data_IF_499909639705
#
_entry.id   IF_499909639705
#
_cell.length_a   1.000
_cell.length_b   1.000
_cell.length_c   1.000
_cell.angle_alpha   90.00
_cell.angle_beta   90.00
_cell.angle_gamma   90.00
#
_symmetry.space_group_name_H-M   'P 1'
#
loop_
_entity.id
_entity.type
_entity.pdbx_description
1 polymer ?
#
# COMPACT_ATOMS: atom_id res chain seq x y z
N UNK A 1 -36.56 34.62 14.81
CA UNK A 1 -35.37 34.52 13.88
C UNK A 1 -34.59 33.38 14.42
N UNK A 2 -34.49 32.09 13.86
CA UNK A 2 -33.82 31.01 14.03
C UNK A 2 -32.29 31.26 14.51
N UNK A 3 -32.22 30.72 15.69
CA UNK A 3 -30.24 31.47 16.16
C UNK A 3 -29.55 30.82 14.84
N UNK A 4 -28.24 31.44 14.29
CA UNK A 4 -26.85 31.05 13.59
C UNK A 4 -26.96 29.50 13.66
N UNK A 5 -26.85 29.46 15.20
CA UNK A 5 -26.16 27.98 15.71
C UNK A 5 -27.37 26.58 15.50
N UNK A 6 -28.39 27.14 15.30
CA UNK A 6 -29.46 26.31 14.82
C UNK A 6 -29.22 25.94 13.58
N UNK A 7 -29.11 27.04 12.89
CA UNK A 7 -29.60 27.11 11.09
C UNK A 7 -28.24 26.15 10.48
N UNK A 8 -26.95 26.32 10.91
CA UNK A 8 -25.97 25.64 10.67
C UNK A 8 -25.60 24.11 10.93
N UNK A 9 -26.28 23.75 12.13
CA UNK A 9 -26.92 22.42 12.54
C UNK A 9 -28.06 21.70 11.82
N UNK A 10 -28.79 22.23 11.24
CA UNK A 10 -29.80 21.67 10.36
C UNK A 10 -29.40 22.11 8.54
N UNK A 11 -28.59 22.60 8.04
CA UNK A 11 -27.90 22.58 6.88
C UNK A 11 -26.55 21.20 6.84
N UNK A 12 -26.03 21.09 8.35
CA UNK A 12 -25.06 19.64 8.42
C UNK A 12 -25.86 18.68 8.21
N UNK A 13 -27.24 18.32 9.09
CA UNK A 13 -27.80 17.50 9.42
C UNK A 13 -28.38 16.83 7.61
N UNK A 14 -29.04 17.99 6.77
CA UNK A 14 -29.90 17.62 5.92
C UNK A 14 -28.74 17.25 4.57
N UNK A 15 -27.06 18.07 4.96
CA UNK A 15 -26.73 17.64 3.98
C UNK A 15 -25.83 16.10 4.54
N UNK A 16 -25.73 15.72 5.82
CA UNK A 16 -25.55 14.13 5.78
C UNK A 16 -26.50 13.56 5.81
N UNK A 17 -27.90 14.05 5.77
CA UNK A 17 -28.80 12.93 5.43
C UNK A 17 -29.09 12.49 3.78
N UNK A 18 -28.87 13.59 3.00
CA UNK A 18 -28.74 13.64 1.45
C UNK A 18 -27.36 12.42 1.49
N UNK A 19 -26.57 12.61 2.32
CA UNK A 19 -25.41 11.92 1.57
C UNK A 19 -25.53 9.85 1.89
N UNK A 20 -26.63 9.70 3.11
CA UNK A 20 -26.67 8.44 3.17
C UNK A 20 -28.12 8.03 2.43
N UNK A 21 -29.09 8.60 1.86
CA UNK A 21 -30.09 8.36 1.45
C UNK A 21 -30.18 9.04 -0.46
N UNK A 22 -29.00 9.47 -0.58
CA UNK A 22 -28.80 9.77 -2.10
C UNK A 22 -28.53 8.22 -2.47
N UNK A 23 -29.00 7.63 -3.32
CA UNK A 23 -28.83 6.30 -4.19
C UNK A 23 -27.82 6.99 -5.45
N UNK A 24 -27.34 8.06 -5.74
CA UNK A 24 -26.21 8.85 -6.29
C UNK A 24 -24.64 8.59 -5.90
N UNK A 25 -25.08 8.43 -4.24
CA UNK A 25 -23.43 8.32 -4.06
C UNK A 25 -23.13 6.50 -3.15
N UNK A 26 -22.50 6.38 -4.35
CA UNK A 26 -21.72 5.02 -4.47
C UNK A 26 -20.49 5.28 -3.55
N UNK A 27 -20.12 5.13 -2.55
CA UNK A 27 -18.91 4.53 -1.91
C UNK A 27 -18.80 3.30 -1.93
N UNK A 28 -17.95 3.08 -3.05
CA UNK A 28 -17.64 1.43 -3.01
C UNK A 28 -15.97 1.34 -2.32
N UNK A 29 -16.64 0.73 -0.95
CA UNK A 29 -15.71 0.63 -0.23
C UNK A 29 -15.39 -0.81 -0.40
N UNK A 30 -14.30 -1.76 -1.05
CA UNK A 30 -13.96 -3.08 -1.66
C UNK A 30 -13.80 -3.78 -0.30
N UNK A 31 -14.81 -4.57 -0.51
CA UNK A 31 -14.49 -5.95 0.48
C UNK A 31 -15.13 -7.13 -0.25
N UNK A 32 -14.53 -7.74 -1.15
CA UNK A 32 -15.05 -9.14 -2.05
C UNK A 32 -15.21 -10.54 -0.48
N UNK A 33 -15.75 -10.93 -0.65
CA UNK A 33 -15.08 -12.68 -0.93
C UNK A 33 -16.29 -13.18 -2.12
N UNK A 34 -15.59 -14.41 -2.38
CA UNK A 34 -15.79 -15.23 -3.75
C UNK A 34 -17.35 -15.95 -3.38
N UNK A 35 -17.57 -16.42 -4.59
CA UNK A 35 -18.53 -17.64 -4.80
C UNK A 35 -20.01 -17.60 -4.58
N UNK A 36 -20.93 -17.66 -5.66
CA UNK A 36 -20.99 -19.04 -6.67
C UNK A 36 -22.59 -18.76 -7.58
N UNK A 37 -22.42 -18.91 -8.46
CA UNK A 37 -22.91 -18.91 -9.65
C UNK A 37 -23.27 -19.55 -11.02
N UNK A 38 -23.23 -20.59 -11.35
CA UNK A 38 -23.09 -21.24 -12.68
C UNK A 38 -24.22 -20.91 -13.50
N UNK A 39 -24.40 -20.79 -14.91
CA UNK A 39 -24.93 -20.82 -15.89
C UNK A 39 -26.37 -20.21 -16.91
N UNK A 40 -25.88 -19.72 -18.24
CA UNK A 40 -26.15 -19.04 -19.18
C UNK A 40 -27.60 -19.55 -19.34
N UNK A 41 -28.46 -18.85 -20.43
CA UNK A 41 -28.46 -17.99 -21.38
C UNK A 41 -29.73 -16.75 -21.65
N UNK A 42 -29.56 -15.47 -21.53
CA UNK A 42 -30.79 -14.81 -21.69
C UNK A 42 -30.72 -12.98 -21.69
N UNK A 43 -30.74 -12.63 -22.70
CA UNK A 43 -30.89 -10.79 -23.18
C UNK A 43 -30.75 -10.23 -21.70
N UNK A 44 -29.40 -9.39 -21.90
CA UNK A 44 -29.40 -8.64 -20.64
C UNK A 44 -28.22 -8.25 -20.69
N UNK A 45 -27.70 -7.18 -21.74
CA UNK A 45 -26.24 -6.71 -21.86
C UNK A 45 -25.84 -5.80 -20.31
N UNK A 46 -25.06 -6.42 -19.38
CA UNK A 46 -24.87 -5.18 -18.37
C UNK A 46 -23.68 -4.39 -19.05
N UNK A 47 -23.84 -3.48 -19.11
CA UNK A 47 -22.68 -2.37 -19.35
C UNK A 47 -22.13 -1.86 -18.38
N UNK A 48 -21.11 -2.32 -18.34
CA UNK A 48 -19.98 -1.83 -17.54
C UNK A 48 -19.64 -0.58 -18.33
N UNK A 49 -20.16 0.99 -18.24
CA UNK A 49 -19.24 1.91 -18.24
C UNK A 49 -17.95 1.43 -17.98
N UNK A 50 -17.05 1.34 -19.25
CA UNK A 50 -15.92 1.34 -19.27
C UNK A 50 -15.88 2.80 -20.37
N UNK A 51 -15.00 4.05 -19.87
CA UNK A 51 -15.22 5.34 -20.59
C UNK A 51 -15.20 4.65 -22.59
N UNK A 52 -16.28 5.08 -22.62
CA UNK A 52 -16.24 5.07 -24.28
C UNK A 52 -15.45 5.94 -25.00
N UNK A 53 -14.42 5.59 -25.60
CA UNK A 53 -13.55 6.91 -26.18
C UNK A 53 -14.15 6.78 -27.77
N UNK A 54 -15.44 5.79 -28.13
CA UNK A 54 -15.66 5.91 -29.74
C UNK A 54 -16.16 7.72 -29.78
N UNK A 55 -15.31 9.01 -30.13
CA UNK A 55 -15.53 9.54 -31.24
C UNK A 55 -14.48 9.06 -32.39
N UNK A 56 -14.68 9.75 -33.58
CA UNK A 56 -13.94 9.61 -34.88
C UNK A 56 -12.50 9.91 -34.05
N UNK A 57 -11.57 9.31 -34.78
CA UNK A 57 -10.09 9.51 -34.23
C UNK A 57 -10.07 10.20 -35.62
N UNK A 58 -9.76 11.68 -35.21
CA UNK A 58 -9.08 12.38 -36.13
C UNK A 58 -8.18 11.97 -36.01
N UNK A 59 -6.90 11.73 -37.41
CA UNK A 59 -5.59 10.89 -37.60
C UNK A 59 -5.20 12.59 -37.40
N UNK A 60 -4.70 12.83 -35.79
CA UNK A 60 -3.60 13.70 -35.45
C UNK A 60 -2.28 12.93 -36.29
N UNK A 61 -1.46 13.38 -36.85
CA UNK A 61 -0.42 13.32 -37.37
C UNK A 61 0.57 13.35 -36.62
N UNK A 62 0.74 12.30 -35.24
CA UNK A 62 1.62 12.40 -34.75
C UNK A 62 2.83 11.36 -35.18
N UNK A 63 3.85 12.60 -35.19
CA UNK A 63 5.52 12.10 -35.64
C UNK A 63 5.70 11.04 -34.26
N UNK A 64 6.35 9.80 -34.60
CA UNK A 64 6.86 9.01 -33.75
C UNK A 64 7.69 9.68 -32.95
N UNK A 65 7.28 9.96 -31.31
CA UNK A 65 8.13 10.66 -30.79
C UNK A 65 8.78 9.25 -30.26
N UNK A 66 10.02 9.72 -30.39
CA UNK A 66 11.50 8.61 -30.58
C UNK A 66 11.56 7.70 -28.84
N UNK A 67 10.75 6.51 -28.90
CA UNK A 67 10.93 5.48 -27.75
C UNK A 67 11.77 6.32 -26.48
N UNK A 68 12.24 6.67 -25.68
CA UNK A 68 12.74 7.31 -24.64
C UNK A 68 12.82 6.26 -23.74
N UNK A 69 13.18 5.50 -24.01
CA UNK A 69 14.11 3.95 -22.98
C UNK A 69 14.31 4.87 -21.98
N UNK A 70 14.21 5.77 -20.89
CA UNK A 70 14.83 5.31 -19.65
C UNK A 70 14.93 4.71 -18.81
N UNK A 71 16.61 4.14 -19.15
CA UNK A 71 16.69 3.06 -18.12
C UNK A 71 17.17 3.64 -16.91
N UNK A 72 16.31 3.37 -16.15
CA UNK A 72 16.31 3.44 -14.37
C UNK A 72 17.59 2.55 -14.22
N UNK A 73 18.65 3.44 -13.27
CA UNK A 73 19.77 2.82 -12.50
C UNK A 73 19.09 1.80 -11.39
N UNK A 74 20.05 0.68 -12.06
CA UNK A 74 19.77 -0.56 -11.52
C UNK A 74 19.74 -0.63 -9.69
N UNK A 75 20.00 0.63 -9.06
CA UNK A 75 19.87 0.33 -7.52
C UNK A 75 18.94 1.34 -6.87
N UNK A 76 17.78 2.38 -7.60
CA UNK A 76 16.73 2.95 -6.85
C UNK A 76 15.01 2.11 -6.84
N UNK A 77 15.12 1.08 -7.47
CA UNK A 77 13.82 0.76 -7.57
C UNK A 77 13.24 -0.05 -6.02
N UNK A 78 12.61 0.19 -4.81
CA UNK A 78 11.89 -0.39 -4.10
C UNK A 78 11.39 -1.08 -4.42
N UNK A 79 11.53 -2.86 -3.86
CA UNK A 79 10.26 -3.55 -4.13
C UNK A 79 9.13 -3.26 -3.96
N UNK A 80 8.73 -2.22 -2.77
CA UNK A 80 7.59 -1.71 -2.57
C UNK A 80 6.52 -0.77 -3.61
N UNK A 81 7.57 -0.19 -4.59
CA UNK A 81 7.14 1.03 -5.39
C UNK A 81 6.24 0.58 -6.10
N UNK A 82 6.04 -0.38 -6.82
CA UNK A 82 4.42 -1.00 -7.46
C UNK A 82 2.94 -0.89 -7.08
N UNK A 83 3.40 -1.99 -5.20
CA UNK A 83 2.45 -1.99 -4.50
C UNK A 83 1.48 -0.24 -4.34
N UNK A 84 2.65 0.27 -4.13
CA UNK A 84 1.89 1.92 -3.67
C UNK A 84 1.79 2.87 -4.68
N UNK A 85 2.50 2.58 -6.17
CA UNK A 85 1.71 3.33 -7.21
C UNK A 85 2.12 2.21 -8.21
N UNK A 86 0.92 1.68 -8.75
CA UNK A 86 0.81 0.85 -9.92
C UNK A 86 1.53 1.30 -10.99
N UNK A 87 0.64 2.47 -11.26
CA UNK A 87 0.84 3.55 -12.53
C UNK A 87 2.45 4.14 -12.69
N UNK A 88 3.36 3.92 -12.02
CA UNK A 88 4.55 4.00 -12.11
C UNK A 88 5.50 3.35 -12.97
N UNK A 89 5.44 2.07 -13.02
CA UNK A 89 5.67 1.12 -14.61
C UNK A 89 5.02 1.61 -16.05
N UNK A 90 3.66 1.96 -15.78
CA UNK A 90 2.94 2.59 -17.30
C UNK A 90 4.48 4.00 -17.75
N UNK A 91 4.21 4.63 -16.36
CA UNK A 91 5.26 6.00 -16.80
C UNK A 91 6.36 6.06 -17.31
N UNK A 92 7.37 5.05 -16.39
CA UNK A 92 8.27 4.94 -16.77
C UNK A 92 8.76 3.96 -17.94
N UNK A 93 7.65 3.48 -18.38
CA UNK A 93 7.72 2.14 -19.43
C UNK A 93 9.37 1.03 -18.47
N UNK A 94 8.56 0.80 -17.64
CA UNK A 94 9.06 -0.78 -16.61
C UNK A 94 8.69 -1.38 -17.15
N UNK A 95 9.67 -2.62 -17.57
CA UNK A 95 9.24 -4.52 -18.11
C UNK A 95 8.50 -5.00 -17.37
N UNK A 96 7.75 -5.14 -17.70
CA UNK A 96 6.30 -6.18 -16.91
C UNK A 96 7.26 -7.53 -16.45
N UNK A 97 8.46 -8.06 -16.10
CA UNK A 97 9.07 -8.62 -15.37
C UNK A 97 9.50 -8.46 -14.15
N UNK A 98 10.22 -7.44 -14.48
CA UNK A 98 10.53 -6.44 -13.57
C UNK A 98 9.73 -6.22 -12.23
N UNK A 99 8.18 -5.65 -12.72
CA UNK A 99 6.98 -5.64 -11.85
C UNK A 99 6.55 -6.37 -11.24
N UNK A 100 6.38 -7.72 -11.71
CA UNK A 100 6.07 -9.14 -11.34
C UNK A 100 6.87 -9.36 -10.24
N UNK A 101 8.42 -9.61 -10.67
CA UNK A 101 9.55 -9.86 -9.70
C UNK A 101 9.44 -9.07 -8.25
N UNK A 102 9.13 -7.74 -8.14
CA UNK A 102 8.56 -6.65 -7.13
C UNK A 102 7.94 -7.37 -6.55
N UNK A 103 6.57 -7.56 -7.03
CA UNK A 103 5.06 -7.59 -6.69
C UNK A 103 5.02 -9.18 -6.16
N UNK A 104 5.63 -10.25 -6.38
CA UNK A 104 6.38 -11.24 -5.75
C UNK A 104 6.72 -11.35 -4.47
N UNK A 105 8.00 -10.49 -4.24
CA UNK A 105 8.61 -10.36 -3.49
C UNK A 105 7.65 -9.58 -1.81
N UNK A 106 6.79 -9.02 -2.10
CA UNK A 106 5.75 -8.18 -1.30
C UNK A 106 4.46 -8.82 -0.74
N UNK A 107 4.48 -9.91 -1.65
CA UNK A 107 3.34 -10.68 -1.87
C UNK A 107 4.12 -12.37 -0.74
N UNK A 108 5.42 -12.43 -0.89
CA UNK A 108 5.98 -13.54 0.07
C UNK A 108 6.36 -12.84 1.23
N UNK A 109 6.68 -11.93 1.07
CA UNK A 109 6.31 -11.11 2.23
C UNK A 109 5.41 -11.24 3.25
N UNK A 110 4.16 -10.75 2.60
CA UNK A 110 2.95 -10.38 3.40
C UNK A 110 2.24 -12.05 4.09
N UNK A 111 2.48 -12.98 3.03
CA UNK A 111 2.55 -14.41 3.75
C UNK A 111 3.00 -15.27 4.35
N UNK A 112 4.46 -14.48 4.32
CA UNK A 112 5.30 -14.95 5.90
C UNK A 112 5.07 -14.57 7.09
N UNK A 113 4.62 -12.76 6.94
CA UNK A 113 4.14 -12.52 8.53
C UNK A 113 2.81 -12.55 8.71
N UNK A 114 2.19 -12.97 7.41
CA UNK A 114 0.50 -12.88 8.21
C UNK A 114 -0.27 -13.12 9.28
N UNK A 115 0.80 -14.94 9.63
CA UNK A 115 0.22 -15.00 11.04
C UNK A 115 0.30 -14.36 12.51
N UNK A 116 1.89 -13.95 12.27
CA UNK A 116 2.52 -12.84 13.65
C UNK A 116 1.64 -11.96 13.87
N UNK A 117 0.96 -11.29 12.95
CA UNK A 117 0.32 -9.64 12.38
C UNK A 117 -0.97 -9.91 12.91
N UNK A 118 -1.66 -11.52 12.76
CA UNK A 118 -2.86 -11.55 13.04
C UNK A 118 -2.94 -12.00 14.20
N UNK A 119 -2.05 -12.71 14.88
CA UNK A 119 -2.05 -12.97 16.51
C UNK A 119 -1.92 -11.75 17.44
N UNK A 120 -0.84 -10.35 16.74
CA UNK A 120 -0.69 -9.25 17.76
C UNK A 120 -1.78 -8.80 17.25
N UNK A 121 -2.58 -8.79 16.49
CA UNK A 121 -3.79 -7.80 15.92
C UNK A 121 -5.11 -8.75 17.22
N UNK A 122 -5.07 -9.62 17.14
CA UNK A 122 -6.15 -10.11 18.17
C UNK A 122 -5.71 -10.03 19.63
N UNK A 123 -4.10 -9.39 19.62
CA UNK A 123 -3.42 -9.00 21.40
C UNK A 123 -3.65 -7.76 21.63
N UNK A 124 -3.61 -6.94 20.86
CA UNK A 124 -3.15 -5.23 21.10
C UNK A 124 -4.42 -4.20 20.38
N UNK A 125 -5.50 -5.24 19.87
CA UNK A 125 -6.42 -4.57 18.48
C UNK A 125 -5.94 -3.76 17.54
N UNK A 126 -4.82 -3.88 17.61
CA UNK A 126 -4.00 -3.33 15.82
C UNK A 126 -4.14 -3.64 14.94
N UNK A 127 -5.17 -3.45 13.47
CA UNK A 127 -5.70 -4.75 12.46
C UNK A 127 -3.89 -4.76 11.58
N UNK A 128 -4.25 -6.17 11.69
CA UNK A 128 -3.30 -7.10 10.96
C UNK A 128 -2.27 -6.39 9.84
N UNK A 129 -3.26 -5.53 8.89
CA UNK A 129 -3.15 -4.90 7.38
C UNK A 129 -2.16 -3.67 7.82
N UNK A 130 -2.57 -3.00 8.63
CA UNK A 130 -1.40 -1.92 9.15
C UNK A 130 -0.07 -2.42 9.81
N UNK A 131 -0.04 -3.10 10.50
CA UNK A 131 1.20 -4.09 10.80
C UNK A 131 1.80 -4.55 9.45
N UNK A 132 1.38 -5.09 8.87
CA UNK A 132 1.91 -5.55 7.57
C UNK A 132 2.36 -4.35 6.47
N UNK A 133 1.42 -3.75 6.24
CA UNK A 133 1.70 -2.78 5.42
C UNK A 133 2.98 -1.79 6.20
N UNK A 134 2.91 -1.44 7.61
CA UNK A 134 4.58 -0.80 7.65
C UNK A 134 5.75 -1.69 7.56
N UNK A 135 5.46 -2.68 8.09
CA UNK A 135 6.48 -3.76 8.01
C UNK A 135 6.91 -4.08 6.58
N UNK A 136 6.20 -4.08 5.47
CA UNK A 136 6.46 -4.41 4.01
C UNK A 136 7.20 -3.19 3.92
N UNK A 137 6.48 -1.67 4.14
CA UNK A 137 6.99 -0.46 3.58
C UNK A 137 8.58 -0.01 4.26
N UNK A 138 8.78 -0.07 5.55
CA UNK A 138 10.07 0.20 6.19
C UNK A 138 10.96 -0.97 5.93
N UNK A 139 10.70 -2.29 5.53
CA UNK A 139 12.10 -3.23 4.86
C UNK A 139 11.73 -3.45 4.11
N UNK A 140 11.52 -2.57 2.90
CA UNK A 140 11.53 -2.89 1.86
C UNK A 140 11.30 -4.66 1.00
N UNK A 141 10.01 -4.82 1.81
CA UNK A 141 9.43 -6.21 1.68
C UNK A 141 11.05 -7.30 2.23
N UNK A 142 11.55 -7.07 3.23
CA UNK A 142 12.45 -7.64 4.14
C UNK A 142 13.52 -7.36 3.87
N UNK A 143 14.16 -7.21 2.27
CA UNK A 143 15.29 -6.85 2.08
C UNK A 143 16.33 -5.44 2.23
N UNK A 144 15.90 -4.32 2.94
CA UNK A 144 16.42 -3.40 3.64
C UNK A 144 17.62 -3.80 4.50
N UNK A 145 18.85 -2.98 4.79
CA UNK A 145 19.84 -3.42 5.10
C UNK A 145 19.44 -4.00 6.58
N UNK A 146 18.85 -2.73 7.44
CA UNK A 146 18.49 -3.33 8.45
C UNK A 146 17.91 -4.37 8.92
N UNK A 147 16.77 -4.22 8.43
CA UNK A 147 15.71 -5.68 7.86
C UNK A 147 16.68 -7.54 8.49
N UNK A 148 17.28 -6.75 7.06
CA UNK A 148 18.63 -8.32 6.79
C UNK A 148 18.95 -8.18 7.68
N UNK A 149 19.90 -7.36 8.13
CA UNK A 149 21.01 -7.61 8.88
C UNK A 149 20.85 -7.53 10.69
N UNK A 150 19.97 -7.23 11.01
CA UNK A 150 18.86 -6.88 12.12
C UNK A 150 17.76 -7.59 12.48
N UNK A 151 17.23 -8.12 11.67
CA UNK A 151 15.69 -8.80 11.93
C UNK A 151 14.89 -7.43 12.46
N UNK A 152 15.16 -6.25 11.88
CA UNK A 152 14.32 -5.05 12.53
C UNK A 152 13.40 -4.32 11.25
N UNK A 153 12.33 -4.96 11.12
CA UNK A 153 11.43 -4.79 10.17
C UNK A 153 11.10 -3.25 10.53
N UNK A 154 10.89 -2.80 11.23
CA UNK A 154 9.68 -1.39 11.63
C UNK A 154 10.48 -0.16 11.44
N UNK A 155 12.01 -0.17 11.66
CA UNK A 155 12.97 0.59 11.61
C UNK A 155 13.34 1.22 13.38
N UNK A 156 13.36 0.53 14.27
CA UNK A 156 12.61 0.73 15.90
C UNK A 156 13.81 1.05 16.52
N UNK A 157 14.28 2.57 16.64
CA UNK A 157 15.47 3.37 17.27
C UNK A 157 15.45 2.90 18.59
N UNK A 158 16.88 2.77 18.87
CA UNK A 158 17.42 2.05 20.37
C UNK A 158 17.68 3.40 20.82
N UNK A 159 16.62 3.98 21.92
CA UNK A 159 16.86 4.76 22.99
C UNK A 159 17.84 4.67 24.83
N UNK A 160 18.13 3.21 24.56
CA UNK A 160 19.26 3.06 25.76
C UNK A 160 19.77 3.37 25.34
N UNK A 161 20.35 4.45 27.16
CA UNK A 161 21.72 4.97 27.16
C UNK A 161 22.74 3.63 27.79
N UNK A 162 22.72 2.83 28.48
CA UNK A 162 22.93 1.62 29.22
C UNK A 162 22.82 0.65 28.07
N UNK A 163 23.26 0.03 26.54
CA UNK A 163 22.88 -0.75 25.96
C UNK A 163 23.61 -1.50 26.17
N UNK A 164 23.62 -3.08 26.30
CA UNK A 164 24.51 -4.38 26.19
C UNK A 164 24.50 -4.50 25.13
N UNK A 165 25.96 -5.17 25.11
CA UNK A 165 26.74 -5.08 23.45
C UNK A 165 25.97 -5.95 22.71
N UNK A 166 25.67 -5.62 21.56
CA UNK A 166 24.89 -6.25 20.33
C UNK A 166 23.28 -6.28 20.55
N UNK A 167 22.68 -5.43 21.62
CA UNK A 167 21.43 -5.56 21.69
C UNK A 167 21.31 -4.22 20.58
N UNK A 168 22.07 -3.04 20.23
CA UNK A 168 21.70 -2.18 19.31
C UNK A 168 22.73 -2.05 18.00
N UNK A 169 22.63 -1.61 17.10
CA UNK A 169 23.53 -1.49 15.93
C UNK A 169 23.63 0.34 15.31
N UNK A 170 24.11 0.52 15.32
CA UNK A 170 24.61 1.98 14.73
C UNK A 170 24.39 2.19 13.21
N UNK A 171 22.88 2.81 12.09
CA UNK A 171 22.93 2.63 10.96
C UNK A 171 23.44 4.05 10.71
N UNK A 172 23.59 4.26 9.70
CA UNK A 172 23.98 6.18 8.71
C UNK A 172 22.68 6.02 7.97
N UNK A 173 21.99 6.10 9.14
CA UNK A 173 20.08 6.87 7.95
C UNK A 173 20.13 7.53 8.02
N UNK A 174 19.30 8.51 9.00
CA UNK A 174 19.37 9.90 9.27
C UNK A 174 20.60 10.83 9.62
N UNK A 175 21.22 10.09 10.90
CA UNK A 175 22.42 11.02 11.45
C UNK A 175 23.40 9.61 11.48
N UNK A 176 24.64 10.36 12.12
CA UNK A 176 25.90 9.38 12.86
C UNK A 176 25.36 8.67 13.78
N UNK A 177 24.36 8.99 14.26
CA UNK A 177 24.16 8.36 15.91
C UNK A 177 22.92 7.82 15.75
N UNK A 178 22.15 7.42 15.05
CA UNK A 178 21.27 6.52 14.66
C UNK A 178 21.16 5.08 15.06
N UNK A 179 20.87 4.92 16.49
CA UNK A 179 20.98 3.41 17.09
C UNK A 179 19.46 2.64 16.59
N UNK A 180 19.37 1.54 16.21
CA UNK A 180 18.66 0.61 16.33
C UNK A 180 18.52 -0.59 16.81
N UNK A 181 17.31 -1.58 17.35
CA UNK A 181 17.57 -2.70 18.26
C UNK A 181 17.50 -3.53 16.80
N UNK A 182 18.50 -4.38 17.52
CA UNK A 182 18.67 -5.88 16.71
C UNK A 182 18.03 -6.40 17.93
N UNK A 183 17.15 -7.40 17.18
CA UNK A 183 16.03 -8.67 17.16
C UNK A 183 16.95 -9.53 16.94
N UNK A 184 16.64 -10.76 17.29
CA UNK A 184 17.30 -12.59 17.56
C UNK A 184 16.03 -13.11 16.22
N UNK A 185 15.16 -12.42 15.67
CA UNK A 185 14.48 -12.88 14.78
C UNK A 185 13.40 -11.59 14.08
N UNK A 186 12.39 -11.88 12.95
CA UNK A 186 12.10 -10.62 12.69
C UNK A 186 10.82 -10.96 13.42
N UNK A 187 10.54 -12.02 14.07
CA UNK A 187 9.06 -11.88 14.87
C UNK A 187 9.38 -11.66 16.24
N UNK A 188 10.19 -11.21 16.42
CA UNK A 188 10.82 -10.12 17.63
C UNK A 188 10.74 -8.69 17.53
N UNK A 189 10.84 -8.26 16.27
CA UNK A 189 10.21 -6.91 15.64
C UNK A 189 8.60 -6.61 15.76
N UNK A 190 8.35 -7.64 15.12
CA UNK A 190 6.78 -8.14 15.11
C UNK A 190 6.09 -7.66 16.81
N UNK A 191 6.56 -8.10 17.48
CA UNK A 191 6.63 -8.05 19.09
C UNK A 191 6.59 -6.99 19.90
N UNK A 192 7.89 -6.02 19.35
CA UNK A 192 8.40 -4.74 20.32
C UNK A 192 7.79 -4.25 20.41
#
# INVERSE_FOLDING_TARGET
MLSEQLLWKLILLSALAYLVWSDKVSIVLGSGPAADATEHPGSGQVRAAAFDLSGPAKSLNTRPVPEVVVELPSGDLKNTTFAIDPAFAFRNSVKPAVVASRLEKCGGYIARFAPVAIAEMHKFDIPASITLAQGLLESDAGESHLASGTNNHFGIKCFSKNCRKGHCVNYTDDSHKDFFVRYSSAWGSYRA
#
